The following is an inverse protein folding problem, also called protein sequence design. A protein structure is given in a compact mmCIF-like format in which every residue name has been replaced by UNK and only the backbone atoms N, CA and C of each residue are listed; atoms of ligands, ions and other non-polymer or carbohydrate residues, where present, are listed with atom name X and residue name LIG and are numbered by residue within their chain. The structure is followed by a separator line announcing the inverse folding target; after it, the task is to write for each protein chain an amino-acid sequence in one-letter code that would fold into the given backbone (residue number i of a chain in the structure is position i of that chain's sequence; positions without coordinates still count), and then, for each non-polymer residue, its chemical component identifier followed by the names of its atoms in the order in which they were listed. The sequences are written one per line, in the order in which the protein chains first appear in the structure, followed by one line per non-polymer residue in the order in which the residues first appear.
data_IF_655063842882
#
_entry.id   IF_655063842882
#
_cell.length_a   1.000
_cell.length_b   1.000
_cell.length_c   1.000
_cell.angle_alpha   90.00
_cell.angle_beta   90.00
_cell.angle_gamma   90.00
#
_symmetry.space_group_name_H-M   'P 1'
#
loop_
_entity.id
_entity.type
_entity.pdbx_description
1 polymer ?
#
# COMPACT_ATOMS: atom_id res chain seq x y z
N UNK A 1 4.45 -14.33 -14.82
CA UNK A 1 3.29 -13.52 -15.17
C UNK A 1 2.56 -13.44 -13.79
N UNK A 2 1.63 -14.11 -13.24
CA UNK A 2 1.19 -13.70 -11.52
C UNK A 2 1.75 -12.25 -11.07
N UNK A 3 3.02 -12.63 -10.80
CA UNK A 3 3.75 -12.09 -10.00
C UNK A 3 3.68 -10.61 -10.39
N UNK A 4 3.86 -10.18 -11.85
CA UNK A 4 3.60 -8.69 -12.18
C UNK A 4 2.53 -8.06 -12.27
N UNK A 5 0.91 -8.93 -12.10
CA UNK A 5 -0.60 -9.06 -11.82
C UNK A 5 -1.07 -8.37 -10.37
N UNK A 6 -0.22 -9.18 -9.39
CA UNK A 6 -0.34 -8.87 -7.65
C UNK A 6 0.44 -7.93 -7.47
N UNK A 7 1.76 -7.25 -8.51
CA UNK A 7 2.43 -6.10 -8.08
C UNK A 7 1.64 -4.97 -8.89
N UNK A 8 0.82 -5.15 -9.90
CA UNK A 8 0.10 -3.86 -10.16
C UNK A 8 -1.37 -3.70 -9.34
N UNK A 9 -1.63 -4.67 -8.78
CA UNK A 9 -2.83 -4.62 -8.20
C UNK A 9 -2.48 -4.34 -6.83
N UNK A 10 -1.01 -4.35 -5.70
CA UNK A 10 -0.98 -3.91 -4.68
C UNK A 10 -0.94 -2.28 -4.60
N UNK A 11 0.02 -2.13 -5.89
CA UNK A 11 -0.16 -0.26 -6.18
C UNK A 11 -1.83 0.31 -6.41
N UNK A 12 -2.71 -0.69 -6.92
CA UNK A 12 -3.71 -0.27 -7.37
C UNK A 12 -4.26 -0.01 -6.10
N UNK A 13 -4.21 -1.26 -5.08
CA UNK A 13 -4.84 -0.90 -3.68
C UNK A 13 -4.38 -0.14 -3.08
N UNK A 14 -3.02 0.66 -3.02
CA UNK A 14 -2.29 1.39 -2.45
C UNK A 14 -3.12 2.80 -2.71
N UNK A 15 -3.09 3.33 -4.31
CA UNK A 15 -3.52 4.18 -4.52
C UNK A 15 -5.12 4.33 -4.17
N UNK A 16 -6.34 3.54 -4.21
CA UNK A 16 -7.69 3.46 -3.23
C UNK A 16 -7.22 3.77 -2.42
N UNK A 17 -6.54 3.24 -1.00
CA UNK A 17 -6.62 3.43 0.12
C UNK A 17 -5.97 4.68 0.47
N UNK A 18 -5.10 5.61 -0.45
CA UNK A 18 -4.70 6.85 -0.39
C UNK A 18 -6.24 7.92 -1.02
N UNK A 19 -6.52 7.53 -1.55
CA UNK A 19 -7.86 8.23 -2.37
C UNK A 19 -9.31 8.06 -0.98
N UNK A 20 -9.38 6.64 -0.53
CA UNK A 20 -10.05 6.66 0.28
C UNK A 20 -9.99 7.39 1.30
N UNK A 21 -8.66 7.52 1.92
CA UNK A 21 -8.41 8.85 3.21
C UNK A 21 -8.18 9.97 2.99
N UNK A 22 -8.16 10.33 2.00
CA UNK A 22 -8.41 11.85 1.41
C UNK A 22 -9.93 12.33 1.63
N UNK A 23 -10.70 11.08 0.75
CA UNK A 23 -11.83 11.23 0.92
C UNK A 23 -13.06 11.69 2.11
N UNK A 24 -12.62 10.20 2.96
CA UNK A 24 -13.34 9.96 3.77
C UNK A 24 -13.14 10.11 5.04
N UNK A 25 -11.55 10.75 5.54
CA UNK A 25 -10.64 11.22 6.52
C UNK A 25 -9.74 12.24 6.07
N UNK A 26 -10.21 13.21 5.70
CA UNK A 26 -9.32 14.30 5.32
C UNK A 26 -8.98 15.14 6.58
N UNK A 27 -9.90 14.93 7.61
CA UNK A 27 -9.91 16.03 9.04
C UNK A 27 -9.96 14.88 9.72
N UNK A 28 -9.51 15.04 10.72
CA UNK A 28 -9.37 14.80 12.56
C UNK A 28 -10.73 15.77 13.23
N UNK A 29 -11.71 15.83 13.37
CA UNK A 29 -12.73 16.27 14.41
C UNK A 29 -12.18 16.45 15.62
N UNK A 30 -11.10 17.51 16.05
CA UNK A 30 -10.78 17.87 17.18
C UNK A 30 -10.50 19.28 17.54
N UNK A 31 -11.37 19.68 18.52
CA UNK A 31 -12.29 21.45 18.80
C UNK A 31 -10.80 22.16 18.26
N UNK A 32 -11.01 22.87 17.75
CA UNK A 32 -10.42 24.26 17.04
C UNK A 32 -8.94 24.39 16.23
N UNK A 33 -8.52 23.16 16.47
CA UNK A 33 -7.21 22.22 15.41
C UNK A 33 -7.45 21.36 14.69
N UNK A 34 -7.04 21.89 13.44
CA UNK A 34 -6.93 20.60 12.67
C UNK A 34 -5.47 20.17 11.78
N UNK A 35 -5.60 19.12 13.11
CA UNK A 35 -4.37 18.04 12.82
C UNK A 35 -4.33 16.98 11.71
N UNK A 36 -3.28 17.12 10.93
CA UNK A 36 -3.57 15.36 10.48
C UNK A 36 -3.74 14.44 10.70
N UNK A 37 -4.64 13.75 10.41
CA UNK A 37 -4.93 12.26 11.49
C UNK A 37 -3.43 11.08 10.99
N UNK A 38 -3.12 10.76 12.31
CA UNK A 38 -2.20 9.59 12.38
C UNK A 38 -1.79 8.47 11.13
N UNK A 39 -3.36 7.93 10.83
CA UNK A 39 -3.82 7.01 9.79
C UNK A 39 -3.14 7.72 8.16
N UNK A 40 -3.46 8.59 8.08
CA UNK A 40 -3.15 9.60 6.21
C UNK A 40 -1.21 9.31 5.93
N UNK A 41 -1.06 9.34 7.50
CA UNK A 41 0.42 9.08 7.54
C UNK A 41 0.96 7.62 7.31
N UNK A 42 0.31 6.76 8.18
CA UNK A 42 0.24 5.25 8.00
C UNK A 42 0.15 4.94 6.61
N UNK A 43 -0.99 5.51 6.04
CA UNK A 43 -1.70 4.70 4.83
C UNK A 43 -0.71 5.00 3.99
N UNK A 44 -0.39 5.88 3.31
CA UNK A 44 1.36 6.82 2.90
C UNK A 44 2.19 6.11 3.05
N UNK A 45 3.08 5.62 4.03
CA UNK A 45 4.28 5.37 4.49
C UNK A 45 4.21 4.28 4.19
N UNK A 46 3.33 3.45 5.14
CA UNK A 46 2.96 1.81 5.59
C UNK A 46 2.84 1.00 3.78
N UNK A 47 1.56 1.66 3.13
CA UNK A 47 1.06 1.71 1.92
C UNK A 47 2.34 1.46 0.95
N UNK A 48 2.91 2.52 0.84
CA UNK A 48 4.26 3.16 -0.08
C UNK A 48 5.46 1.82 0.08
N UNK A 49 5.70 1.57 1.47
CA UNK A 49 6.82 0.33 1.82
C UNK A 49 6.10 -1.12 0.81
N UNK A 50 4.54 -1.11 1.39
CA UNK A 50 4.34 -2.50 0.96
C UNK A 50 3.83 -2.38 -0.37
N UNK A 51 3.62 -1.54 -1.04
CA UNK A 51 3.94 -2.02 -2.50
C UNK A 51 5.03 -1.31 -3.78
N UNK A 52 5.47 -0.56 -3.08
CA UNK A 52 6.92 -0.05 -4.11
C UNK A 52 7.98 -1.18 -3.82
N UNK A 53 8.55 -2.19 -3.10
CA UNK A 53 9.37 -2.61 -2.70
C UNK A 53 8.82 -4.23 -3.40
N UNK A 54 7.64 -4.61 -3.38
CA UNK A 54 7.34 -5.99 -4.17
C UNK A 54 7.45 -5.56 -5.92
N UNK A 55 6.57 -4.27 -5.89
CA UNK A 55 6.96 -3.90 -7.66
C UNK A 55 8.19 -3.83 -7.69
N UNK A 56 9.32 -3.25 -7.23
CA UNK A 56 10.67 -2.98 -7.99
C UNK A 56 11.41 -4.65 -7.83
N UNK A 57 10.76 -6.02 -6.95
CA UNK A 57 11.38 -6.94 -7.08
C UNK A 57 10.12 -7.59 -7.89
N UNK A 58 9.15 -7.59 -8.51
CA UNK A 58 8.64 -8.09 -9.80
C UNK A 58 8.92 -7.59 -11.21
N UNK A 59 9.78 -6.49 -11.31
CA UNK A 59 10.34 -6.28 -12.77
C UNK A 59 11.52 -6.25 -12.07
N UNK A 60 12.02 -6.35 -11.46
CA UNK A 60 14.27 -6.62 -11.42
C UNK A 60 14.08 -8.50 -11.20
N UNK A 61 13.73 -9.13 -10.95
CA UNK A 61 13.55 -10.50 -10.84
C UNK A 61 12.10 -11.05 -10.34
N UNK A 62 11.49 -11.64 -12.21
CA UNK A 62 10.61 -11.91 -12.12
C UNK A 62 10.58 -13.11 -12.10
N UNK A 63 9.48 -14.01 -11.71
CA UNK A 63 8.81 -15.64 -11.32
C UNK A 63 9.91 -16.07 -10.42
N UNK A 64 11.06 -15.77 -9.94
CA UNK A 64 11.83 -16.27 -8.94
C UNK A 64 11.01 -16.42 -7.53
N UNK A 65 11.38 -17.48 -6.90
CA UNK A 65 10.88 -17.85 -5.17
C UNK A 65 10.89 -16.83 -4.69
N UNK A 66 12.28 -15.87 -4.33
CA UNK A 66 12.50 -14.12 -3.71
C UNK A 66 10.67 -13.56 -3.79
N UNK A 67 10.56 -13.36 -5.49
CA UNK A 67 9.49 -12.76 -5.81
C UNK A 67 8.49 -13.44 -5.41
N UNK A 68 8.04 -14.45 -5.03
CA UNK A 68 6.52 -14.62 -4.75
C UNK A 68 6.54 -14.50 -3.47
N UNK A 69 7.35 -15.10 -3.10
CA UNK A 69 7.65 -14.52 -1.32
C UNK A 69 7.47 -13.48 -0.66
N UNK A 70 7.89 -12.64 -1.66
CA UNK A 70 7.33 -11.12 -1.16
C UNK A 70 6.55 -10.48 -1.43
N UNK A 71 6.03 -11.03 -2.73
CA UNK A 71 5.25 -10.61 -2.87
C UNK A 71 3.19 -11.16 -2.55
N UNK A 72 3.78 -12.31 -1.96
CA UNK A 72 2.68 -12.81 -1.17
C UNK A 72 2.46 -12.31 0.47
N UNK A 73 3.20 -11.95 0.78
CA UNK A 73 3.36 -11.51 2.22
C UNK A 73 3.05 -10.17 2.27
N UNK A 74 3.59 -9.41 0.95
CA UNK A 74 2.70 -7.89 0.65
C UNK A 74 1.08 -7.46 0.71
N UNK A 75 0.79 -8.69 0.00
CA UNK A 75 -0.56 -8.77 -0.34
C UNK A 75 -1.22 -9.17 1.20
N UNK A 76 -0.42 -10.36 1.84
CA UNK A 76 -1.32 -10.71 3.43
C UNK A 76 -1.75 -9.32 3.99
N UNK A 77 -0.17 -8.74 3.92
CA UNK A 77 -0.23 -7.44 5.26
C UNK A 77 -0.95 -6.39 4.87
N UNK A 78 -1.30 -6.07 3.29
CA UNK A 78 -2.09 -4.96 2.95
C UNK A 78 -3.77 -5.78 3.10
N UNK A 79 -3.80 -7.01 3.06
CA UNK A 79 -5.53 -7.32 3.21
C UNK A 79 -5.97 -7.69 4.80
N UNK A 80 -4.55 -7.52 5.94
CA UNK A 80 -5.18 -6.89 7.00
C UNK A 80 -4.54 -5.66 7.47
N UNK A 81 -4.62 -4.67 6.66
CA UNK A 81 -4.87 -3.31 6.87
C UNK A 81 -6.46 -3.18 7.05
#
# INVERSE_FOLDING_TARGET
MLDRLFAGLLMAQWLLAICLAIYFAPYTYNGLTRSIHPHMYLAVIGGGLLSLYPLFVAIKMPGTTTSKYVISTAQMLFGSL
#
